data_IF_189223949936
#
_entry.id   IF_189223949936
#
_cell.length_a   1.000
_cell.length_b   1.000
_cell.length_c   1.000
_cell.angle_alpha   90.00
_cell.angle_beta   90.00
_cell.angle_gamma   90.00
#
_symmetry.space_group_name_H-M   'P 1'
#
loop_
_entity.id
_entity.type
_entity.pdbx_description
1 polymer ?
#
# COMPACT_ATOMS: atom_id res chain seq x y z
N UNK A 1 13.40 22.54 -24.46
CA UNK A 1 13.61 22.08 -25.64
C UNK A 1 12.84 21.90 -26.64
N UNK A 2 12.84 23.08 -27.79
CA UNK A 2 11.30 22.68 -28.64
C UNK A 2 11.41 22.05 -30.33
N UNK A 3 11.41 21.01 -30.10
CA UNK A 3 11.67 20.41 -31.50
C UNK A 3 10.62 21.00 -32.92
N UNK A 4 11.28 21.44 -33.50
CA UNK A 4 10.88 21.74 -35.18
C UNK A 4 10.45 20.43 -35.98
N UNK A 5 9.24 20.03 -36.71
CA UNK A 5 9.15 19.08 -37.50
C UNK A 5 7.96 20.12 -38.92
N UNK A 6 8.17 20.11 -40.26
CA UNK A 6 7.33 20.15 -40.64
C UNK A 6 6.20 19.61 -41.21
N UNK A 7 4.89 19.92 -41.36
CA UNK A 7 3.74 19.02 -42.10
C UNK A 7 3.98 19.56 -43.46
N UNK A 8 3.15 18.11 -44.35
CA UNK A 8 3.05 18.83 -45.83
C UNK A 8 2.40 19.69 -46.14
N UNK A 9 2.06 20.94 -45.56
CA UNK A 9 1.36 22.15 -46.38
C UNK A 9 2.04 23.52 -45.57
N UNK A 10 3.66 23.58 -45.18
CA UNK A 10 4.23 24.18 -45.22
C UNK A 10 4.38 24.68 -43.37
N UNK A 11 3.10 24.42 -42.86
CA UNK A 11 2.82 25.01 -41.48
C UNK A 11 3.55 24.23 -40.29
N UNK A 12 4.42 25.90 -39.50
CA UNK A 12 4.96 24.81 -38.05
C UNK A 12 4.36 24.88 -36.85
N UNK A 13 3.67 23.57 -36.95
CA UNK A 13 3.14 22.86 -35.63
C UNK A 13 4.22 22.66 -34.43
N UNK A 14 3.72 23.45 -33.90
CA UNK A 14 4.52 23.96 -32.87
C UNK A 14 4.17 22.45 -31.42
N UNK A 15 4.49 21.23 -31.18
CA UNK A 15 4.44 20.68 -29.76
C UNK A 15 5.44 20.18 -28.70
N UNK A 16 4.98 20.13 -27.60
CA UNK A 16 5.80 19.33 -26.59
C UNK A 16 5.75 18.14 -26.25
N UNK A 17 6.80 17.79 -25.80
CA UNK A 17 7.40 16.16 -25.61
C UNK A 17 6.63 16.05 -24.04
N UNK A 18 5.80 15.15 -23.53
CA UNK A 18 5.44 14.96 -22.66
C UNK A 18 5.78 13.25 -22.70
N UNK A 19 6.14 12.80 -21.10
CA UNK A 19 6.86 11.68 -20.78
C UNK A 19 5.59 11.32 -19.58
N UNK A 20 5.34 10.66 -19.49
CA UNK A 20 4.44 9.77 -18.56
C UNK A 20 4.72 8.29 -17.80
N UNK A 21 5.67 8.31 -17.31
CA UNK A 21 6.00 7.01 -16.50
C UNK A 21 6.70 6.57 -17.31
N UNK A 22 7.05 5.49 -17.25
CA UNK A 22 7.49 4.44 -18.09
C UNK A 22 7.04 4.39 -19.44
N UNK A 23 6.03 4.90 -19.94
CA UNK A 23 5.31 5.11 -21.15
C UNK A 23 5.69 5.16 -21.98
N UNK A 24 6.30 5.39 -23.52
CA UNK A 24 6.15 6.47 -24.53
C UNK A 24 5.59 7.62 -24.40
N UNK A 25 6.84 8.29 -25.18
CA UNK A 25 6.91 9.62 -24.91
C UNK A 25 5.36 10.20 -26.07
N UNK A 26 4.91 10.82 -25.69
CA UNK A 26 3.70 11.38 -26.22
C UNK A 26 3.54 13.20 -26.94
N UNK A 27 3.37 13.37 -27.90
CA UNK A 27 3.41 14.55 -28.73
C UNK A 27 2.22 15.50 -28.05
N UNK A 28 1.78 16.61 -27.48
CA UNK A 28 1.12 17.34 -27.13
C UNK A 28 0.80 18.71 -28.50
N UNK A 29 -0.15 18.58 -28.90
CA UNK A 29 -0.47 19.56 -30.11
C UNK A 29 -1.31 20.98 -29.45
N UNK A 30 -1.41 21.01 -27.64
CA UNK A 30 -2.37 21.43 -27.01
C UNK A 30 -1.51 23.12 -26.91
N UNK A 31 -2.85 23.96 -27.48
CA UNK A 31 -2.58 25.52 -27.56
C UNK A 31 -2.46 26.18 -26.15
N UNK A 32 -3.03 25.53 -25.31
CA UNK A 32 -3.52 26.32 -24.39
C UNK A 32 -3.10 25.31 -23.27
N UNK A 33 -2.42 25.35 -21.99
CA UNK A 33 -2.90 24.78 -20.40
C UNK A 33 -3.64 24.67 -20.14
N UNK A 34 -3.71 23.23 -19.52
CA UNK A 34 -4.45 22.29 -19.09
C UNK A 34 -5.18 23.44 -17.90
N UNK A 35 -6.24 23.94 -18.32
CA UNK A 35 -6.96 24.94 -17.16
C UNK A 35 -7.77 23.80 -15.93
N UNK A 36 -7.45 22.74 -15.95
CA UNK A 36 -8.19 22.37 -15.33
C UNK A 36 -7.48 20.67 -14.42
N UNK A 37 -6.67 20.33 -13.45
CA UNK A 37 -5.60 18.75 -13.48
C UNK A 37 -7.13 18.03 -13.29
N UNK A 38 -6.35 16.77 -14.33
CA UNK A 38 -7.12 15.64 -14.41
C UNK A 38 -6.51 14.91 -12.49
N UNK A 39 -7.85 14.72 -11.83
CA UNK A 39 -7.64 14.25 -10.41
C UNK A 39 -7.61 13.09 -10.69
N UNK A 40 -6.68 12.80 -9.69
CA UNK A 40 -5.98 10.62 -9.82
C UNK A 40 -7.44 10.02 -9.65
N UNK A 41 -7.90 9.41 -9.99
CA UNK A 41 -8.98 8.43 -10.13
C UNK A 41 -9.19 7.44 -9.02
N UNK A 42 -8.04 6.94 -8.66
CA UNK A 42 -7.33 5.87 -7.57
C UNK A 42 -6.76 6.35 -6.16
N UNK A 43 -6.86 7.54 -5.95
CA UNK A 43 -6.76 8.77 -5.11
C UNK A 43 -7.41 8.24 -3.74
N UNK A 44 -8.76 7.86 -3.93
CA UNK A 44 -9.59 7.55 -2.72
C UNK A 44 -9.07 5.96 -2.04
N UNK A 45 -9.24 4.53 -3.22
CA UNK A 45 -8.69 3.84 -2.79
C UNK A 45 -7.54 3.73 -2.32
N UNK A 46 -6.36 4.41 -2.76
CA UNK A 46 -5.21 4.11 -2.34
C UNK A 46 -5.10 4.94 -1.09
N UNK A 47 -5.53 6.06 -0.56
CA UNK A 47 -5.73 6.62 0.73
C UNK A 47 -6.57 5.72 1.57
N UNK A 48 -7.54 5.28 1.12
CA UNK A 48 -7.96 4.52 2.47
C UNK A 48 -6.95 3.26 2.82
N UNK A 49 -6.63 2.92 1.78
CA UNK A 49 -5.86 1.22 2.31
C UNK A 49 -4.49 2.35 3.04
N UNK A 50 -4.13 2.90 2.80
CA UNK A 50 -2.80 3.33 2.95
C UNK A 50 -2.88 4.03 4.99
N UNK A 51 -4.08 4.61 4.99
CA UNK A 51 -5.06 4.91 6.43
C UNK A 51 -5.18 3.20 6.90
N UNK A 52 -6.09 2.61 5.94
CA UNK A 52 -6.40 1.21 7.13
C UNK A 52 -4.98 0.51 7.34
N UNK A 53 -3.71 0.95 6.56
CA UNK A 53 -2.62 -0.27 6.84
C UNK A 53 -1.58 1.06 7.90
N UNK A 54 -1.91 1.89 8.45
CA UNK A 54 -0.73 2.49 9.45
C UNK A 54 -1.84 3.08 10.41
N UNK A 55 -3.39 3.52 10.42
CA UNK A 55 -4.60 4.13 11.87
C UNK A 55 -5.01 2.95 11.77
N UNK A 56 -6.14 1.84 10.83
CA UNK A 56 -7.30 1.22 11.01
C UNK A 56 -6.82 -0.18 11.35
N UNK A 57 -5.39 -0.97 11.46
CA UNK A 57 -5.20 -1.90 12.33
C UNK A 57 -5.01 -1.61 13.35
N UNK A 58 -4.33 -0.32 13.86
CA UNK A 58 -4.10 0.29 15.50
C UNK A 58 -5.39 0.21 16.16
N UNK A 59 -6.27 1.09 15.20
CA UNK A 59 -7.70 1.30 15.90
C UNK A 59 -8.43 -0.35 16.30
N UNK A 60 -8.29 -1.47 15.44
CA UNK A 60 -8.58 -2.03 15.80
C UNK A 60 -8.55 -3.28 16.88
N UNK A 61 -6.61 -2.95 16.92
CA UNK A 61 -5.62 -3.57 18.16
C UNK A 61 -6.77 -2.77 19.71
N UNK A 62 -6.45 -1.72 19.65
CA UNK A 62 -7.10 -0.74 20.46
C UNK A 62 -8.26 -1.47 21.12
N UNK A 63 -9.26 -1.30 20.28
CA UNK A 63 -10.72 -2.01 20.10
C UNK A 63 -10.67 -3.11 21.47
N UNK A 64 -9.76 -4.32 20.97
CA UNK A 64 -9.84 -5.45 21.36
C UNK A 64 -8.79 -6.10 22.61
N UNK A 65 -7.75 -5.39 22.58
CA UNK A 65 -6.80 -5.28 23.92
C UNK A 65 -6.63 -4.23 24.69
N UNK A 66 -6.76 -3.97 25.70
CA UNK A 66 -6.13 -5.62 26.41
C UNK A 66 -6.98 -6.62 26.76
N UNK A 67 -6.91 -7.81 26.83
CA UNK A 67 -7.59 -9.19 26.58
C UNK A 67 -7.37 -9.79 27.88
N UNK A 68 -8.03 -9.56 29.48
CA UNK A 68 -7.80 -10.21 30.22
C UNK A 68 -8.39 -11.47 30.55
N UNK A 69 -7.85 -12.69 31.27
CA UNK A 69 -8.37 -14.00 31.85
C UNK A 69 -9.44 -13.82 32.77
N UNK A 70 -10.04 -14.95 32.56
CA UNK A 70 -11.41 -15.12 33.52
C UNK A 70 -10.91 -14.82 34.94
N UNK A 71 -9.81 -15.24 35.27
CA UNK A 71 -9.45 -15.00 36.80
C UNK A 71 -8.53 -13.64 37.36
N UNK A 72 -8.71 -12.57 35.98
CA UNK A 72 -7.50 -11.39 36.36
C UNK A 72 -5.82 -11.90 36.35
N UNK A 73 -5.88 -12.84 36.33
CA UNK A 73 -4.41 -12.71 36.66
C UNK A 73 -3.28 -12.90 35.42
N UNK A 74 -4.00 -12.82 33.82
CA UNK A 74 -3.08 -12.41 33.04
C UNK A 74 -4.07 -11.63 32.32
N UNK A 75 -2.99 -10.70 31.86
CA UNK A 75 -3.41 -9.66 30.85
C UNK A 75 -2.62 -9.61 29.43
N UNK A 76 -3.49 -10.30 28.22
CA UNK A 76 -2.49 -9.60 27.23
C UNK A 76 -2.69 -8.13 26.40
N UNK A 77 -1.46 -8.07 25.90
CA UNK A 77 -1.66 -6.46 25.54
C UNK A 77 -0.99 -6.81 24.19
N UNK A 78 -1.25 -6.05 23.13
CA UNK A 78 -0.58 -5.90 21.69
C UNK A 78 0.06 -4.66 21.64
N UNK A 79 1.49 -4.68 21.19
CA UNK A 79 2.47 -3.54 21.23
C UNK A 79 2.67 -3.16 19.33
N UNK A 80 3.68 -2.68 19.49
CA UNK A 80 3.71 -2.11 17.47
C UNK A 80 3.47 -3.91 16.89
N UNK A 81 2.85 -3.24 15.80
CA UNK A 81 3.22 -4.34 14.41
C UNK A 81 3.83 -3.54 13.49
N UNK A 82 4.23 -4.55 12.70
CA UNK A 82 5.33 -5.02 11.41
C UNK A 82 4.95 -5.78 10.09
N UNK A 83 5.23 -5.36 8.81
CA UNK A 83 4.92 -6.18 8.17
C UNK A 83 6.05 -6.22 7.23
N UNK A 84 6.53 -7.74 7.39
CA UNK A 84 7.28 -8.07 6.78
C UNK A 84 7.32 -8.05 4.91
N UNK A 85 8.77 -8.21 4.13
CA UNK A 85 8.47 -7.99 2.96
C UNK A 85 7.41 -9.19 1.84
N UNK A 86 6.84 -8.84 0.95
CA UNK A 86 5.93 -9.92 0.26
C UNK A 86 6.87 -11.05 -0.46
N UNK A 87 6.84 -12.14 0.14
CA UNK A 87 7.19 -13.80 -0.44
C UNK A 87 7.67 -13.54 -1.95
N UNK A 88 6.44 -13.04 -2.75
CA UNK A 88 6.90 -13.05 -4.20
C UNK A 88 6.77 -11.47 -4.54
N UNK A 89 7.34 -11.22 -5.68
CA UNK A 89 7.16 -10.24 -6.86
C UNK A 89 5.71 -10.16 -7.40
N UNK A 90 4.66 -9.56 -7.88
CA UNK A 90 3.86 -9.11 -8.57
C UNK A 90 3.49 -9.94 -9.46
N UNK A 91 4.64 -9.75 -10.35
CA UNK A 91 4.83 -11.10 -11.62
C UNK A 91 4.77 -12.14 -10.89
N UNK A 92 5.29 -12.91 -9.89
CA UNK A 92 5.51 -13.84 -9.37
C UNK A 92 4.69 -14.44 -9.15
N UNK A 93 3.94 -13.84 -8.30
CA UNK A 93 2.38 -13.95 -7.48
C UNK A 93 1.25 -14.29 -9.03
N UNK A 94 1.06 -13.81 -9.89
CA UNK A 94 0.37 -13.80 -11.22
C UNK A 94 1.03 -15.24 -11.75
N UNK A 95 2.56 -15.44 -12.11
CA UNK A 95 3.44 -16.87 -13.02
C UNK A 95 2.82 -17.86 -11.96
N UNK A 96 2.38 -17.78 -10.63
CA UNK A 96 2.08 -18.80 -9.41
C UNK A 96 1.14 -19.41 -9.01
N UNK A 97 -0.15 -18.29 -9.49
CA UNK A 97 -1.11 -18.62 -8.95
C UNK A 97 -1.46 -18.20 -7.48
N UNK A 98 -0.46 -17.45 -6.73
CA UNK A 98 -0.39 -16.90 -5.62
C UNK A 98 -0.88 -15.14 -5.24
N UNK A 99 -1.21 -15.00 -4.25
CA UNK A 99 -1.55 -14.01 -3.98
C UNK A 99 -0.11 -12.79 -3.02
N UNK A 100 -0.48 -11.73 -3.62
CA UNK A 100 0.34 -10.63 -3.56
C UNK A 100 0.19 -10.48 -2.42
N UNK A 101 1.04 -10.42 -0.98
CA UNK A 101 0.46 -10.28 0.33
C UNK A 101 1.76 -10.40 1.05
N UNK A 102 1.55 -9.67 2.42
CA UNK A 102 3.24 -9.38 3.08
C UNK A 102 2.73 -10.18 4.77
N UNK A 103 3.53 -10.89 5.45
CA UNK A 103 3.07 -11.52 6.77
C UNK A 103 2.94 -10.02 7.49
N UNK A 104 1.75 -10.34 8.73
CA UNK A 104 2.01 -9.29 9.46
C UNK A 104 2.30 -9.84 10.64
N UNK A 105 3.27 -9.29 11.79
CA UNK A 105 3.32 -9.52 13.00
C UNK A 105 3.35 -8.56 13.90
N UNK A 106 3.26 -8.79 15.07
CA UNK A 106 2.53 -7.67 16.51
C UNK A 106 3.27 -8.14 17.61
N UNK A 107 4.00 -7.39 18.28
CA UNK A 107 4.90 -7.89 19.81
C UNK A 107 3.54 -8.09 20.41
N UNK A 108 3.40 -9.27 21.23
CA UNK A 108 2.50 -9.75 22.08
C UNK A 108 3.22 -9.46 23.38
N UNK A 109 2.62 -9.06 24.66
CA UNK A 109 3.03 -8.89 25.91
C UNK A 109 2.25 -9.43 27.02
N UNK A 110 2.59 -10.92 27.23
CA UNK A 110 1.89 -11.18 28.33
C UNK A 110 2.66 -11.05 29.73
N UNK A 111 1.27 -10.04 30.82
CA UNK A 111 1.51 -10.28 31.77
C UNK A 111 1.29 -10.89 32.72
N UNK A 112 2.20 -11.61 33.77
CA UNK A 112 1.04 -12.45 35.08
C UNK A 112 1.43 -11.61 35.88
N UNK A 113 0.24 -11.19 36.72
CA UNK A 113 -0.20 -10.43 37.89
C UNK A 113 0.43 -11.12 39.02
N UNK A 114 0.26 -12.38 38.92
CA UNK A 114 0.65 -13.17 40.63
C UNK A 114 1.78 -13.25 40.52
N UNK A 115 2.71 -13.17 39.57
CA UNK A 115 4.32 -13.56 39.32
C UNK A 115 4.97 -12.26 39.00
N UNK A 116 4.37 -11.33 38.60
CA UNK A 116 5.27 -9.74 38.15
C UNK A 116 5.62 -10.44 37.16
N UNK A 117 6.10 -11.79 36.15
CA UNK A 117 6.42 -12.02 35.07
C UNK A 117 5.89 -11.16 34.02
N UNK A 118 6.94 -10.26 32.54
CA UNK A 118 6.27 -9.84 31.51
C UNK A 118 6.76 -11.10 30.59
N UNK A 119 6.16 -12.01 29.27
CA UNK A 119 6.95 -12.20 28.27
C UNK A 119 6.38 -11.66 27.39
N UNK A 120 7.33 -11.35 26.42
CA UNK A 120 6.91 -10.59 25.08
C UNK A 120 7.31 -11.61 23.96
N UNK A 121 6.81 -11.44 22.63
CA UNK A 121 7.05 -12.53 21.50
C UNK A 121 6.86 -11.69 20.38
N UNK A 122 7.29 -11.85 19.28
CA UNK A 122 6.74 -11.30 18.36
C UNK A 122 5.50 -12.62 17.53
N UNK A 123 4.63 -12.24 17.23
CA UNK A 123 3.62 -13.16 17.04
C UNK A 123 3.28 -12.86 15.45
N UNK A 124 3.27 -13.79 14.55
CA UNK A 124 2.15 -13.93 13.43
C UNK A 124 0.51 -14.12 13.39
N UNK A 125 0.11 -12.81 12.25
CA UNK A 125 -1.19 -12.94 13.19
C UNK A 125 -2.13 -13.70 11.16
N UNK A 126 -1.03 -13.28 10.39
CA UNK A 126 -1.41 -13.74 8.98
C UNK A 126 -0.84 -13.35 7.88
N UNK A 127 -0.98 -13.42 5.98
CA UNK A 127 -0.62 -12.90 5.63
C UNK A 127 -1.64 -11.82 4.75
N UNK A 128 -1.30 -10.25 4.90
CA UNK A 128 -2.46 -9.19 4.36
C UNK A 128 -2.17 -8.78 3.52
N UNK A 129 -2.94 -8.91 2.33
CA UNK A 129 -3.04 -8.65 0.98
C UNK A 129 -2.07 -7.17 0.88
N UNK A 130 -1.57 -6.80 0.05
CA UNK A 130 -0.90 -5.90 -0.23
C UNK A 130 -1.54 -4.93 -2.06
N UNK A 131 -1.62 -3.86 -1.69
CA UNK A 131 -2.28 -3.17 -3.07
C UNK A 131 -0.94 -2.82 -4.03
N UNK A 132 -0.88 -2.67 -5.05
CA UNK A 132 0.07 -2.53 -6.10
C UNK A 132 0.30 -0.87 -6.21
N UNK A 133 0.96 -0.68 -6.54
CA UNK A 133 1.09 1.30 -7.04
C UNK A 133 0.03 1.59 -8.47
N UNK A 134 -0.51 0.51 -9.38
CA UNK A 134 -1.93 0.61 -9.81
C UNK A 134 -2.82 0.53 -9.13
N UNK A 135 -3.38 0.55 -7.83
CA UNK A 135 -4.36 0.43 -6.72
C UNK A 135 -5.38 -0.79 -6.83
N UNK A 136 -4.40 -1.84 -7.29
CA UNK A 136 -5.21 -3.48 -7.41
C UNK A 136 -4.45 -4.65 -6.00
N UNK A 137 -5.28 -5.33 -6.07
CA UNK A 137 -5.19 -6.23 -5.42
C UNK A 137 -4.75 -7.73 -6.45
N UNK A 138 -4.08 -8.43 -6.01
CA UNK A 138 -3.45 -9.88 -6.90
C UNK A 138 -3.63 -10.65 -5.83
N UNK A 139 -4.96 -11.10 -5.86
CA UNK A 139 -5.28 -12.70 -5.09
C UNK A 139 -5.39 -13.95 -6.11
N UNK A 140 -4.71 -15.40 -5.75
CA UNK A 140 -4.89 -16.38 -6.61
C UNK A 140 -4.13 -16.10 -8.14
N UNK A 141 -3.37 -14.91 -8.44
CA UNK A 141 -2.95 -14.84 -9.35
C UNK A 141 -3.74 -13.67 -10.35
#
# INVERSE_FOLDING_TARGET
MFSRKYSLWGERVAYTVKKFGDYRERRSYAKTKNAIELNNLLEIQKKSYDWFMTEGIKEVFDDIFPVESFTGNLTLEFGEYSFEEPRYSIKGCKDRYATYAAPLKVQARLFNQETGEVKEQDIYLGDMPIMSDSGTFIING
#
